data_IF_661580196894
#
_entry.id   IF_661580196894
#
_cell.length_a   1.000
_cell.length_b   1.000
_cell.length_c   1.000
_cell.angle_alpha   90.00
_cell.angle_beta   90.00
_cell.angle_gamma   90.00
#
_symmetry.space_group_name_H-M   'P 1'
#
loop_
_entity.id
_entity.type
_entity.pdbx_description
1 polymer ?
#
# COMPACT_ATOMS: atom_id res chain seq x y z
N UNK A 1 5.99 21.97 -5.14
CA UNK A 1 6.01 21.05 -4.21
C UNK A 1 4.80 20.04 -4.76
N UNK A 2 5.13 19.11 -4.45
CA UNK A 2 4.16 18.05 -5.21
C UNK A 2 3.56 16.93 -4.29
N UNK A 3 2.96 16.42 -3.39
CA UNK A 3 2.41 15.60 -2.74
C UNK A 3 2.15 14.45 -3.01
N UNK A 4 2.40 13.07 -2.91
CA UNK A 4 1.49 11.90 -3.55
C UNK A 4 0.87 11.57 -1.66
N UNK A 5 -0.29 11.33 -1.39
CA UNK A 5 -1.25 11.36 -0.78
C UNK A 5 -1.80 10.21 -0.43
N UNK A 6 -1.91 8.96 0.33
CA UNK A 6 -2.06 7.69 0.29
C UNK A 6 -2.54 7.48 1.75
N UNK A 7 -3.39 6.35 2.34
CA UNK A 7 -3.72 5.49 3.38
C UNK A 7 -4.45 4.03 3.14
N UNK A 8 -4.49 4.09 4.39
CA UNK A 8 -5.51 2.61 4.57
C UNK A 8 -5.38 1.40 3.52
N UNK A 9 -3.70 1.24 3.97
CA UNK A 9 -3.33 0.31 3.06
C UNK A 9 -3.69 -1.29 3.69
N UNK A 10 -3.84 -1.62 4.88
CA UNK A 10 -4.17 -2.42 5.14
C UNK A 10 -3.47 -3.80 4.39
N UNK A 11 -2.23 -3.83 4.10
CA UNK A 11 -1.48 -4.56 4.00
C UNK A 11 -1.57 -6.02 4.24
N UNK A 12 -1.87 -7.04 3.67
CA UNK A 12 -1.93 -8.61 4.78
C UNK A 12 -3.48 -9.14 4.86
N UNK A 13 -4.21 -7.81 4.73
CA UNK A 13 -5.78 -8.04 5.00
C UNK A 13 -6.27 -9.35 4.17
N UNK A 14 -7.20 -10.03 4.73
CA UNK A 14 -8.05 -10.91 4.14
C UNK A 14 -9.89 -10.33 4.25
N UNK A 15 -10.44 -11.36 2.85
CA UNK A 15 -11.39 -10.68 3.03
C UNK A 15 -11.98 -12.29 2.44
N UNK A 16 -13.25 -12.39 3.22
CA UNK A 16 -14.03 -13.53 3.29
C UNK A 16 -12.97 -14.81 2.77
N UNK A 17 -11.56 -14.82 3.86
CA UNK A 17 -11.03 -15.91 4.09
C UNK A 17 -9.91 -15.84 3.27
N UNK A 18 -10.12 -14.60 1.93
CA UNK A 18 -9.45 -14.44 0.89
C UNK A 18 -8.15 -14.03 1.06
N UNK A 19 -7.05 -13.94 0.31
CA UNK A 19 -5.83 -13.86 0.58
C UNK A 19 -5.97 -12.69 -0.16
N UNK A 20 -5.58 -11.35 -0.08
CA UNK A 20 -5.63 -10.18 -1.40
C UNK A 20 -4.29 -9.83 -1.73
N UNK A 21 -3.21 -10.43 -1.14
CA UNK A 21 -1.87 -10.22 -1.44
C UNK A 21 -1.49 -9.59 -2.74
N UNK A 22 -1.86 -10.68 -3.83
CA UNK A 22 -1.54 -10.73 -4.97
C UNK A 22 -1.94 -8.95 -5.51
N UNK A 23 -3.23 -8.84 -5.21
CA UNK A 23 -4.01 -7.72 -5.21
C UNK A 23 -3.31 -6.19 -4.66
N UNK A 24 -2.74 -6.70 -3.55
CA UNK A 24 -2.14 -5.62 -2.63
C UNK A 24 -0.62 -5.21 -3.60
N UNK A 25 -0.15 -6.20 -3.87
CA UNK A 25 1.17 -6.08 -4.33
C UNK A 25 0.83 -4.94 -5.91
N UNK A 26 -0.37 -5.49 -6.72
CA UNK A 26 -0.69 -4.95 -7.46
C UNK A 26 -0.62 -3.65 -7.93
N UNK A 27 -1.68 -2.84 -6.83
CA UNK A 27 -1.66 -1.60 -6.23
C UNK A 27 -0.70 -1.07 -5.73
N UNK A 28 0.05 -1.78 -5.11
CA UNK A 28 1.80 -1.18 -4.92
C UNK A 28 2.61 -0.72 -6.07
N UNK A 29 2.48 -1.49 -6.95
CA UNK A 29 3.52 -1.36 -8.19
C UNK A 29 2.81 -0.39 -8.98
N UNK A 30 0.85 -0.36 -9.02
CA UNK A 30 0.45 1.04 -9.49
C UNK A 30 0.85 2.31 -8.89
N UNK A 31 0.93 2.26 -7.90
CA UNK A 31 1.53 3.71 -6.84
C UNK A 31 3.10 4.21 -6.43
N UNK A 32 4.06 3.06 -7.12
CA UNK A 32 5.06 3.23 -7.72
C UNK A 32 5.15 3.80 -9.37
N UNK A 33 4.37 3.26 -10.28
CA UNK A 33 4.50 3.94 -11.34
C UNK A 33 4.02 5.56 -11.51
N UNK A 34 2.86 5.66 -10.25
CA UNK A 34 2.14 6.82 -10.53
C UNK A 34 3.62 7.73 -9.93
N UNK A 35 4.33 7.57 -8.78
CA UNK A 35 5.14 8.04 -8.54
C UNK A 35 6.09 8.18 -9.46
N UNK A 36 6.42 7.62 -10.71
CA UNK A 36 7.39 8.32 -11.12
C UNK A 36 7.15 8.78 -12.64
N UNK A 37 5.76 8.79 -12.91
CA UNK A 37 5.16 9.46 -13.97
C UNK A 37 4.63 11.12 -13.11
N UNK A 38 4.51 11.35 -12.10
CA UNK A 38 4.30 12.19 -11.35
C UNK A 38 5.35 12.92 -10.58
N UNK A 39 6.24 12.37 -10.57
CA UNK A 39 7.70 12.67 -9.52
C UNK A 39 6.79 13.54 -8.40
N UNK A 40 6.50 13.25 -7.50
CA UNK A 40 6.10 14.02 -6.44
C UNK A 40 7.68 14.11 -5.49
N UNK A 41 7.56 15.50 -4.69
CA UNK A 41 8.54 15.76 -4.13
C UNK A 41 8.24 14.67 -2.67
N UNK A 42 7.45 14.26 -2.54
CA UNK A 42 7.57 13.44 -1.28
C UNK A 42 5.97 12.62 -1.30
N UNK A 43 5.79 11.67 -0.68
CA UNK A 43 4.72 10.01 -0.28
C UNK A 43 4.51 10.65 0.66
N UNK A 44 3.15 10.88 1.33
CA UNK A 44 2.63 10.56 2.48
C UNK A 44 1.52 9.63 2.52
N UNK A 45 2.20 8.39 3.66
CA UNK A 45 1.04 7.35 4.12
C UNK A 45 0.22 7.84 5.16
N UNK A 46 -0.88 8.21 5.30
CA UNK A 46 -1.71 8.63 6.24
C UNK A 46 -2.13 7.35 7.33
N UNK A 47 -1.50 6.41 7.82
CA UNK A 47 -1.88 5.58 8.61
C UNK A 47 -2.55 3.93 7.94
N UNK A 48 -2.30 2.71 8.58
CA UNK A 48 -3.38 1.83 8.48
C UNK A 48 -2.17 0.89 7.39
N UNK A 49 -1.14 1.10 7.22
CA UNK A 49 -0.35 0.31 6.81
C UNK A 49 -0.23 -1.24 6.63
N UNK A 50 -0.31 -2.04 7.51
CA UNK A 50 -0.66 -3.00 7.89
C UNK A 50 -2.11 -3.53 8.66
N UNK A 51 -2.48 -4.85 7.80
CA UNK A 51 -4.06 -4.89 8.29
C UNK A 51 -3.92 -5.42 10.06
N UNK A 52 -2.80 -5.29 10.18
CA UNK A 52 -2.37 -5.98 11.71
C UNK A 52 -1.08 -5.31 12.22
N UNK A 53 -1.61 -4.96 14.02
CA UNK A 53 -0.42 -4.50 14.27
C UNK A 53 1.11 -5.23 14.34
N UNK A 54 0.76 -6.87 14.49
CA UNK A 54 1.96 -7.84 14.13
C UNK A 54 1.95 -8.36 12.80
N UNK A 55 2.01 -7.91 11.19
CA UNK A 55 2.04 -8.51 10.07
C UNK A 55 2.55 -9.94 10.26
N UNK A 56 1.96 -10.35 8.96
CA UNK A 56 2.02 -11.59 8.98
C UNK A 56 3.73 -11.51 7.87
N UNK A 57 4.49 -12.80 7.72
CA UNK A 57 5.68 -12.78 6.60
C UNK A 57 5.89 -12.28 5.29
N UNK A 58 4.65 -12.75 4.93
CA UNK A 58 4.28 -12.43 3.37
C UNK A 58 3.45 -11.10 3.51
N UNK A 59 3.22 -10.01 4.54
CA UNK A 59 2.96 -8.67 4.23
C UNK A 59 3.70 -7.97 4.50
N UNK A 60 5.06 -8.23 4.81
CA UNK A 60 6.18 -7.63 5.18
C UNK A 60 7.31 -8.25 3.68
#
# INVERSE_FOLDING_TARGET
MKLLHIADLHIGKRVNEFNVIDDQKYILEQILRITDEEKPDSVLIAGDVYDKSQPSAEAV
#
